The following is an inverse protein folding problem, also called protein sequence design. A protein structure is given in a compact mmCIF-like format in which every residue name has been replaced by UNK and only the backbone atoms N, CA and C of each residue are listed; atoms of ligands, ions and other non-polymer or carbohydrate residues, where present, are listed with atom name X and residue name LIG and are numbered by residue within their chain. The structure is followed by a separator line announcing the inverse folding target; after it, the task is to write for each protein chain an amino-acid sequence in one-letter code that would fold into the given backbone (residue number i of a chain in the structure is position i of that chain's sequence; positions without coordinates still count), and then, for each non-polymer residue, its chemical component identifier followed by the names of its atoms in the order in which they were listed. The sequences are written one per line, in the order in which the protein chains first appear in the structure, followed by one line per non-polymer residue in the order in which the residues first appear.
data_IF_245316097044
#
_entry.id   IF_245316097044
#
_cell.length_a   1.000
_cell.length_b   1.000
_cell.length_c   1.000
_cell.angle_alpha   90.00
_cell.angle_beta   90.00
_cell.angle_gamma   90.00
#
_symmetry.space_group_name_H-M   'P 1'
#
loop_
_entity.id
_entity.type
_entity.pdbx_description
1 polymer ?
#
# COMPACT_ATOMS: atom_id res chain seq x y z
N UNK A 1 -4.09 -12.79 -14.28
CA UNK A 1 -2.76 -12.99 -14.78
C UNK A 1 -2.64 -14.64 -14.51
N UNK A 2 -1.51 -14.41 -13.24
CA UNK A 2 -1.04 -15.83 -13.28
C UNK A 2 -2.00 -16.74 -12.25
N UNK A 3 -2.97 -15.75 -11.27
CA UNK A 3 -4.09 -16.21 -10.22
C UNK A 3 -5.34 -16.34 -11.07
N UNK A 4 -5.41 -15.78 -11.97
CA UNK A 4 -6.68 -15.80 -13.02
C UNK A 4 -6.65 -16.99 -13.89
N UNK A 5 -5.63 -17.16 -14.38
CA UNK A 5 -5.21 -18.48 -15.19
C UNK A 5 -5.06 -19.84 -14.65
N UNK A 6 -5.33 -19.83 -13.00
CA UNK A 6 -4.48 -21.06 -12.91
C UNK A 6 -6.02 -21.63 -10.87
N UNK A 7 -6.36 -20.35 -10.74
CA UNK A 7 -7.80 -20.30 -9.78
C UNK A 7 -9.15 -20.35 -10.05
N UNK A 8 -9.86 -21.22 -9.69
CA UNK A 8 -11.25 -21.12 -9.71
C UNK A 8 -11.62 -19.68 -9.17
N UNK A 9 -12.56 -19.58 -9.57
CA UNK A 9 -13.75 -18.32 -9.19
C UNK A 9 -14.15 -18.88 -8.07
N UNK A 10 -14.35 -17.86 -6.84
CA UNK A 10 -15.46 -17.85 -5.38
C UNK A 10 -15.17 -19.53 -5.10
N UNK A 11 -14.19 -20.50 -5.44
CA UNK A 11 -14.12 -21.67 -4.76
C UNK A 11 -12.26 -21.76 -4.15
N UNK A 12 -12.67 -22.21 -2.57
CA UNK A 12 -11.26 -21.91 -2.25
C UNK A 12 -10.15 -23.29 -2.16
N UNK A 13 -9.10 -23.16 -2.42
CA UNK A 13 -8.19 -24.26 -2.32
C UNK A 13 -7.51 -23.72 -1.01
N UNK A 14 -7.12 -24.70 -0.57
CA UNK A 14 -6.59 -24.87 1.07
C UNK A 14 -5.09 -24.96 0.92
N UNK A 15 -4.30 -24.27 1.43
CA UNK A 15 -3.20 -24.42 1.34
C UNK A 15 -2.43 -24.75 2.57
N UNK A 16 -3.07 -24.41 3.67
CA UNK A 16 -2.45 -24.45 4.98
C UNK A 16 -3.85 -24.61 5.72
N UNK A 17 -4.75 -25.86 5.55
CA UNK A 17 -5.82 -25.86 5.95
C UNK A 17 -6.89 -24.96 6.00
N UNK A 18 -8.06 -24.82 6.70
CA UNK A 18 -8.31 -23.81 6.59
C UNK A 18 -7.90 -22.00 6.89
N UNK A 19 -6.83 -22.06 7.65
CA UNK A 19 -6.31 -20.55 7.82
C UNK A 19 -5.48 -20.08 6.88
N UNK A 20 -5.05 -20.49 5.65
CA UNK A 20 -4.79 -19.91 4.55
C UNK A 20 -5.22 -20.94 3.51
N UNK A 21 -5.98 -20.19 2.55
CA UNK A 21 -6.54 -20.55 1.27
C UNK A 21 -6.33 -19.41 0.22
N UNK A 22 -6.76 -19.82 -1.13
CA UNK A 22 -6.19 -19.10 -2.59
C UNK A 22 -8.13 -19.10 -2.96
N UNK A 23 -8.41 -18.14 -2.79
CA UNK A 23 -10.16 -17.82 -3.74
C UNK A 23 -9.69 -16.47 -4.74
N UNK A 24 -10.01 -16.98 -5.80
CA UNK A 24 -10.25 -15.78 -7.11
C UNK A 24 -11.64 -14.88 -6.83
N UNK A 25 -11.06 -13.91 -6.14
CA UNK A 25 -12.38 -12.83 -6.27
C UNK A 25 -11.92 -11.91 -7.26
N UNK A 26 -12.31 -10.95 -7.83
CA UNK A 26 -12.91 -9.26 -8.27
C UNK A 26 -12.82 -8.22 -7.59
N UNK A 27 -12.33 -7.45 -7.12
CA UNK A 27 -12.64 -6.31 -6.56
C UNK A 27 -13.08 -5.05 -7.14
N UNK A 28 -14.21 -4.72 -7.14
CA UNK A 28 -14.57 -3.55 -8.39
C UNK A 28 -13.88 -2.04 -7.92
N UNK A 29 -13.47 -2.17 -6.66
CA UNK A 29 -13.65 -0.85 -6.25
C UNK A 29 -13.29 -1.04 -4.93
N UNK A 30 -13.46 -1.97 -3.59
CA UNK A 30 -13.96 -1.31 -2.34
C UNK A 30 -12.69 -1.52 -1.53
N UNK A 31 -12.76 -0.87 -1.19
CA UNK A 31 -11.44 -0.51 0.04
C UNK A 31 -12.26 -0.18 1.80
N UNK A 32 -11.76 -0.88 2.05
CA UNK A 32 -12.18 -0.80 3.36
C UNK A 32 -13.60 -0.87 3.43
N UNK A 33 -14.59 -1.44 2.83
CA UNK A 33 -15.83 -1.57 2.69
C UNK A 33 -16.38 -0.60 1.98
N UNK A 34 -15.77 0.55 1.26
CA UNK A 34 -16.20 1.85 1.14
C UNK A 34 -16.63 1.09 -0.64
N UNK A 35 -17.57 1.68 -1.10
CA UNK A 35 -17.77 1.27 -2.66
C UNK A 35 -19.05 2.51 -2.97
N UNK A 36 -17.98 3.54 -4.50
CA UNK A 36 -18.65 4.01 -4.56
C UNK A 36 -19.62 4.53 -6.15
N UNK A 37 -20.87 2.58 -5.92
CA UNK A 37 -21.42 2.48 -7.02
C UNK A 37 -20.53 2.17 -7.91
N UNK A 38 -20.98 2.25 -9.40
CA UNK A 38 -19.94 1.89 -10.99
C UNK A 38 -18.87 2.29 -11.25
N UNK A 39 -18.78 3.30 -10.08
CA UNK A 39 -17.60 4.55 -10.63
C UNK A 39 -16.54 4.07 -9.79
N UNK A 40 -16.62 3.46 -9.03
CA UNK A 40 -15.97 2.78 -7.73
C UNK A 40 -13.84 2.67 -8.42
N UNK A 41 -14.18 1.54 -9.48
CA UNK A 41 -13.39 1.50 -10.16
C UNK A 41 -12.65 2.28 -10.71
N UNK A 42 -12.85 3.30 -11.31
CA UNK A 42 -12.23 5.02 -11.91
C UNK A 42 -12.15 6.01 -11.15
N UNK A 43 -12.59 6.09 -9.55
CA UNK A 43 -12.62 6.91 -8.77
C UNK A 43 -11.36 6.46 -7.94
N UNK A 44 -11.36 4.87 -7.80
CA UNK A 44 -9.90 4.14 -7.26
C UNK A 44 -8.52 4.40 -8.11
N UNK A 45 -8.88 4.26 -9.21
CA UNK A 45 -8.05 4.29 -10.40
C UNK A 45 -7.37 6.06 -10.24
N UNK A 46 -8.03 7.02 -10.32
CA UNK A 46 -7.85 8.46 -10.23
C UNK A 46 -7.12 8.76 -8.96
N UNK A 47 -7.51 8.39 -7.79
CA UNK A 47 -6.79 8.38 -6.49
C UNK A 47 -5.10 7.88 -6.41
N UNK A 48 -5.32 6.42 -7.09
CA UNK A 48 -4.10 5.67 -7.23
C UNK A 48 -2.97 6.74 -7.95
N UNK A 49 -3.45 7.38 -9.12
CA UNK A 49 -2.73 7.91 -9.82
C UNK A 49 -2.28 9.08 -9.44
N UNK A 50 -2.98 9.74 -8.43
CA UNK A 50 -2.59 10.90 -7.52
C UNK A 50 -1.68 10.40 -6.46
N UNK A 51 -1.89 9.26 -5.86
CA UNK A 51 -0.72 8.78 -4.88
C UNK A 51 0.50 8.90 -5.12
N UNK A 52 0.18 7.59 -6.24
CA UNK A 52 1.61 7.94 -7.22
C UNK A 52 2.39 9.04 -7.21
N UNK A 53 1.61 10.08 -7.51
CA UNK A 53 2.46 11.27 -7.76
C UNK A 53 2.93 12.13 -7.04
N UNK A 54 2.06 11.80 -5.76
CA UNK A 54 3.00 12.49 -4.85
C UNK A 54 4.26 11.45 -3.46
N UNK A 55 4.01 10.32 -4.39
CA UNK A 55 5.14 9.16 -3.86
C UNK A 55 6.09 9.10 -4.47
N UNK A 56 6.17 9.43 -5.67
CA UNK A 56 7.34 10.11 -6.75
C UNK A 56 8.43 10.88 -6.37
N UNK A 57 7.21 12.18 -5.67
CA UNK A 57 7.74 13.66 -5.70
C UNK A 57 8.60 12.93 -4.52
N UNK A 58 7.67 12.52 -3.30
CA UNK A 58 8.86 12.24 -2.20
C UNK A 58 10.17 11.24 -2.37
N UNK A 59 9.72 10.41 -2.83
CA UNK A 59 11.04 9.36 -3.60
C UNK A 59 12.30 10.52 -4.13
N UNK A 60 11.89 11.33 -5.04
CA UNK A 60 13.16 12.35 -5.86
C UNK A 60 13.55 13.47 -4.52
N UNK A 61 12.93 13.37 -3.75
CA UNK A 61 13.27 14.29 -2.82
C UNK A 61 14.20 13.80 -1.72
N UNK A 62 13.80 12.17 -1.45
CA UNK A 62 14.61 11.77 -0.52
C UNK A 62 16.11 11.48 -0.64
N UNK A 63 16.71 11.76 0.72
CA UNK A 63 18.12 11.92 0.61
C UNK A 63 18.29 10.12 0.02
N UNK A 64 20.00 9.90 -0.95
CA UNK A 64 20.58 8.28 -1.19
C UNK A 64 20.33 7.75 0.69
N UNK A 65 20.75 8.24 1.31
CA UNK A 65 21.41 7.74 2.54
C UNK A 65 20.26 7.10 3.36
N UNK A 66 18.76 7.54 3.33
CA UNK A 66 17.62 6.98 3.75
C UNK A 66 17.10 5.94 3.40
N UNK A 67 17.66 4.58 3.64
CA UNK A 67 17.35 3.24 2.54
C UNK A 67 15.68 3.07 3.20
N UNK A 68 15.72 3.05 4.59
CA UNK A 68 14.34 2.25 4.58
C UNK A 68 13.08 3.51 4.22
N UNK A 69 13.13 4.76 4.16
CA UNK A 69 12.22 5.82 3.39
C UNK A 69 12.16 5.36 1.89
N UNK A 70 13.18 5.38 0.97
CA UNK A 70 13.50 4.69 -0.23
C UNK A 70 12.55 3.40 -0.09
N UNK A 71 13.02 2.08 0.45
CA UNK A 71 12.52 0.94 -0.02
C UNK A 71 10.77 0.63 0.94
N UNK A 72 10.57 2.11 1.48
CA UNK A 72 9.15 2.10 1.89
C UNK A 72 8.47 2.59 0.74
N UNK A 73 8.71 3.44 0.20
CA UNK A 73 8.47 4.25 -1.09
C UNK A 73 8.26 3.29 -2.25
N UNK A 74 9.34 2.68 -2.39
CA UNK A 74 8.85 1.85 -3.32
C UNK A 74 8.21 0.94 -3.59
N UNK A 75 7.82 0.15 -2.40
CA UNK A 75 7.22 -0.56 -1.71
C UNK A 75 5.62 -0.35 -1.95
N UNK A 76 5.50 1.07 -1.73
CA UNK A 76 3.66 1.21 -2.25
C UNK A 76 4.10 1.49 -3.44
N UNK A 77 4.67 2.02 -4.18
CA UNK A 77 4.64 2.83 -5.65
C UNK A 77 4.44 1.36 -6.51
N UNK A 78 5.57 -0.31 -6.00
CA UNK A 78 4.91 -1.22 -6.75
C UNK A 78 3.51 -1.79 -6.61
N UNK A 79 3.04 -1.72 -5.27
CA UNK A 79 1.90 -2.47 -5.08
C UNK A 79 1.04 -1.31 -5.72
N UNK A 80 0.59 -0.56 -5.45
CA UNK A 80 -0.33 0.60 -5.98
C UNK A 80 -0.26 0.84 -7.38
N UNK A 81 0.71 0.19 -7.99
CA UNK A 81 1.11 0.10 -9.52
C UNK A 81 0.20 -1.26 -9.94
N UNK A 82 0.88 -1.94 -9.68
CA UNK A 82 0.14 -3.06 -9.55
C UNK A 82 -1.50 -3.49 -9.67
N UNK A 83 -2.20 -2.63 -8.45
CA UNK A 83 -3.73 -2.91 -8.40
C UNK A 83 -4.25 -1.63 -9.28
N UNK A 84 -3.37 -0.20 -9.97
CA UNK A 84 -3.75 0.19 -10.90
C UNK A 84 -3.79 -0.12 -12.46
N UNK A 85 -2.69 -1.33 -12.64
CA UNK A 85 -2.55 -2.17 -13.60
C UNK A 85 -3.88 -3.00 -13.86
N UNK A 86 -4.39 -3.55 -12.42
CA UNK A 86 -5.61 -4.53 -12.85
C UNK A 86 -7.03 -3.59 -12.92
N UNK A 87 -7.32 -2.83 -12.68
CA UNK A 87 -8.03 -1.48 -12.63
C UNK A 87 -7.96 -1.52 -14.23
N UNK A 88 -7.27 -0.64 -14.94
CA UNK A 88 -7.06 -0.30 -16.16
C UNK A 88 -7.68 -1.05 -17.17
N UNK A 89 -6.90 -2.81 -16.83
CA UNK A 89 -6.76 -4.16 -17.55
C UNK A 89 -8.14 -4.39 -17.48
N UNK A 90 -8.61 -4.89 -16.45
CA UNK A 90 -10.30 -5.27 -16.58
C UNK A 90 -11.21 -4.91 -16.00
N UNK A 91 -12.38 -4.54 -16.46
CA UNK A 91 -13.68 -4.02 -16.21
C UNK A 91 -14.38 -4.68 -14.89
N UNK A 92 -13.79 -5.86 -14.09
CA UNK A 92 -14.06 -6.31 -12.62
C UNK A 92 -13.04 -5.64 -11.63
N UNK A 93 -12.31 -5.35 -12.26
CA UNK A 93 -11.59 -4.62 -10.80
C UNK A 93 -10.08 -4.95 -10.92
N UNK A 94 -9.42 -5.02 -9.50
CA UNK A 94 -8.33 -5.52 -9.36
C UNK A 94 -8.72 -7.03 -8.46
N UNK A 95 -7.93 -8.28 -8.90
CA UNK A 95 -7.38 -9.44 -8.54
C UNK A 95 -7.07 -9.94 -6.99
N UNK A 96 -8.27 -10.31 -6.58
CA UNK A 96 -7.97 -10.41 -5.37
C UNK A 96 -7.75 -11.94 -4.80
N UNK A 97 -6.44 -12.90 -4.37
CA UNK A 97 -6.42 -13.96 -4.25
C UNK A 97 -6.19 -14.75 -3.10
N UNK A 98 -5.74 -13.59 -2.03
CA UNK A 98 -5.00 -14.61 -0.98
C UNK A 98 -6.88 -13.99 0.31
N UNK A 99 -6.48 -15.34 0.92
CA UNK A 99 -7.69 -15.57 1.84
C UNK A 99 -7.11 -16.22 3.09
N UNK A 100 -7.32 -15.26 4.34
CA UNK A 100 -7.09 -15.72 5.66
C UNK A 100 -8.50 -15.80 6.35
N UNK A 101 -8.67 -16.92 7.05
CA UNK A 101 -9.42 -17.43 8.33
C UNK A 101 -9.16 -17.88 9.80
N UNK A 102 -9.86 -17.52 10.39
CA UNK A 102 -9.21 -17.82 12.32
C UNK A 102 -10.88 -17.94 12.99
N UNK A 103 -11.23 -19.35 12.95
CA UNK A 103 -12.17 -19.54 13.35
C UNK A 103 -13.63 -18.86 12.22
N UNK A 104 -14.49 -18.56 12.92
CA UNK A 104 -15.02 -18.30 12.22
C UNK A 104 -15.17 -16.66 11.50
N UNK A 105 -13.73 -16.29 11.95
CA UNK A 105 -13.33 -14.71 11.21
C UNK A 105 -12.57 -14.92 9.66
N UNK A 106 -13.15 -14.34 8.65
CA UNK A 106 -12.79 -14.44 7.62
C UNK A 106 -12.16 -12.32 7.02
N UNK A 107 -10.74 -12.81 6.82
CA UNK A 107 -9.77 -11.47 6.69
C UNK A 107 -10.70 -11.12 5.01
N UNK A 108 -11.42 -9.71 4.82
CA UNK A 108 -11.12 -9.75 3.39
C UNK A 108 -10.32 -10.46 2.25
N UNK A 109 -10.13 -10.94 1.24
CA UNK A 109 -9.78 -11.08 0.38
C UNK A 109 -8.62 -10.01 -0.21
N UNK A 110 -7.40 -10.17 -0.37
CA UNK A 110 -6.49 -9.02 -0.86
C UNK A 110 -5.28 -9.84 -1.97
N UNK A 111 -4.59 -9.51 -2.14
CA UNK A 111 -3.24 -9.53 -3.04
C UNK A 111 -1.90 -9.38 -2.44
N UNK A 112 -0.62 -9.79 -3.29
CA UNK A 112 0.46 -9.32 -3.21
C UNK A 112 0.71 -7.56 -2.83
N UNK A 113 0.01 -6.90 -4.11
CA UNK A 113 -0.07 -5.57 -4.30
C UNK A 113 -0.44 -4.55 -3.31
N UNK A 114 -1.59 -5.51 -2.32
CA UNK A 114 -1.94 -4.49 -0.91
C UNK A 114 -0.82 -5.06 -0.54
N UNK A 115 -0.39 -6.38 -0.21
CA UNK A 115 0.38 -6.56 1.27
C UNK A 115 1.55 -5.45 0.82
N UNK A 116 2.38 -5.34 -0.46
CA UNK A 116 3.14 -4.41 -0.39
C UNK A 116 2.72 -2.58 -0.32
N UNK A 117 1.73 -2.47 -0.50
CA UNK A 117 0.81 -0.74 0.45
C UNK A 117 1.36 -1.11 1.50
N UNK A 118 0.46 -2.19 2.33
CA UNK A 118 0.05 -1.99 3.64
C UNK A 118 1.60 -1.85 4.67
N UNK A 119 2.44 -2.80 4.45
CA UNK A 119 3.95 -2.86 4.31
C UNK A 119 4.62 -1.44 4.44
N UNK A 120 4.52 -1.25 2.95
CA UNK A 120 5.65 -0.21 2.55
C UNK A 120 4.76 1.04 3.19
N UNK A 121 3.35 1.48 3.48
CA UNK A 121 2.87 2.47 4.13
C UNK A 121 3.38 2.85 5.59
N UNK A 122 3.00 1.12 6.53
CA UNK A 122 3.47 1.33 8.00
C UNK A 122 5.13 1.89 7.85
N UNK A 123 5.85 1.08 6.71
CA UNK A 123 7.58 1.37 7.18
C UNK A 123 7.81 2.65 6.82
N UNK A 124 6.62 3.58 6.07
CA UNK A 124 7.18 4.62 5.54
C UNK A 124 6.73 5.68 7.07
N UNK A 125 5.41 5.75 7.82
CA UNK A 125 5.19 6.43 8.63
C UNK A 125 6.29 5.82 9.80
N UNK A 126 6.91 4.84 10.39
CA UNK A 126 7.54 4.55 10.92
C UNK A 126 9.01 5.42 10.80
N UNK A 127 9.21 5.44 9.40
CA UNK A 127 10.52 6.37 8.94
C UNK A 127 10.71 8.06 9.26
N UNK A 128 9.38 8.51 8.75
CA UNK A 128 9.01 10.10 8.91
C UNK A 128 8.64 10.49 10.62
N UNK A 129 8.32 9.11 11.28
CA UNK A 129 8.04 9.74 12.88
C UNK A 129 9.38 9.40 13.29
N UNK A 130 10.55 8.61 13.10
CA UNK A 130 11.85 8.85 13.77
C UNK A 130 12.89 10.41 12.91
N UNK A 131 12.36 10.57 11.61
CA UNK A 131 12.68 11.85 11.57
C UNK A 131 12.21 12.90 12.08
N UNK A 132 10.81 13.08 12.34
CA UNK A 132 10.70 14.23 13.62
C UNK A 132 11.04 13.82 14.93
N UNK A 133 11.13 13.03 15.65
CA UNK A 133 12.00 12.55 17.02
C UNK A 133 13.34 13.52 16.65
N UNK A 134 14.45 13.22 15.64
CA UNK A 134 15.38 13.85 15.79
C UNK A 134 15.52 15.15 15.40
N UNK A 135 14.58 15.78 14.55
CA UNK A 135 14.34 17.21 14.71
C UNK A 135 14.11 18.02 15.57
N UNK A 136 12.82 17.17 16.62
CA UNK A 136 12.70 17.97 18.29
C UNK A 136 13.77 17.62 18.83
N UNK A 137 14.57 17.03 19.01
CA UNK A 137 15.85 16.41 19.63
C UNK A 137 17.04 17.59 19.57
N UNK A 138 17.02 18.11 18.56
CA UNK A 138 17.89 19.07 18.19
C UNK A 138 18.27 20.39 18.91
N UNK A 139 19.18 20.83 19.61
CA UNK A 139 19.43 21.69 20.45
C UNK A 139 18.94 23.08 19.43
N UNK A 140 18.72 23.57 20.70
CA UNK A 140 18.47 25.16 20.14
C UNK A 140 19.56 26.16 19.42
N UNK A 141 19.43 26.80 18.45
CA UNK A 141 21.25 27.14 18.22
C UNK A 141 21.65 28.45 18.96
N UNK A 142 22.67 27.71 19.52
CA UNK A 142 23.10 29.02 20.86
C UNK A 142 23.14 30.59 19.89
N UNK A 143 22.35 31.05 20.90
CA UNK A 143 22.37 33.04 20.75
C UNK A 143 23.70 33.14 21.68
N UNK A 144 24.54 33.45 19.62
CA UNK A 144 25.73 34.37 20.06
C UNK A 144 25.74 35.35 21.39
N UNK A 145 26.77 35.59 22.52
CA UNK A 145 26.36 37.03 22.99
C UNK A 145 26.03 38.00 22.52
N UNK A 146 25.83 39.37 23.06
CA UNK A 146 25.80 40.19 22.52
C UNK A 146 27.39 40.79 22.61
N UNK A 147 27.81 41.61 21.23
CA UNK A 147 29.49 41.84 21.02
C UNK A 147 29.42 43.23 22.39
N UNK A 148 29.91 43.17 23.13
CA UNK A 148 30.14 44.18 24.28
C UNK A 148 30.70 45.03 23.46
N UNK A 149 30.33 46.12 22.82
CA UNK A 149 31.24 47.08 22.27
C UNK A 149 32.02 47.95 22.89
#
# INVERSE_FOLDING_TARGET
IFAEARLPRYRSIPVLGDFFQLQLVYNPGAAFGIHVGDYSRWFFAVLTVIAIGVLVTMYRHTKAGDALRLYAIAAVLAGASGNLIDRLRSGRGVVDFLLFTVGSFHWPNFNVADMAVSCGAIALALALWNEGRHQTAAPAPEVAPPDQG
#
